data_IF_498597006618
#
_entry.id   IF_498597006618
#
_cell.length_a   1.000
_cell.length_b   1.000
_cell.length_c   1.000
_cell.angle_alpha   90.00
_cell.angle_beta   90.00
_cell.angle_gamma   90.00
#
_symmetry.space_group_name_H-M   'P 1'
#
loop_
_entity.id
_entity.type
_entity.pdbx_description
1 polymer ?
#
# COMPACT_ATOMS: atom_id res chain seq x y z
N UNK A 1 29.18 24.54 -93.59
CA UNK A 1 29.22 25.34 -93.83
C UNK A 1 27.62 26.00 -94.64
N UNK A 2 27.11 24.41 -95.33
CA UNK A 2 25.58 24.29 -95.50
C UNK A 2 24.74 24.39 -95.08
N UNK A 3 24.84 24.38 -93.68
CA UNK A 3 23.45 23.63 -92.68
C UNK A 3 23.25 25.13 -91.86
N UNK A 4 23.78 26.58 -92.03
CA UNK A 4 23.54 27.62 -90.78
C UNK A 4 22.47 28.48 -92.16
N UNK A 5 23.39 28.61 -93.64
CA UNK A 5 22.22 28.81 -94.77
C UNK A 5 20.87 28.75 -94.93
N UNK A 6 21.02 27.25 -94.57
CA UNK A 6 19.24 26.64 -94.60
C UNK A 6 18.84 27.08 -93.56
N UNK A 7 19.25 27.43 -92.12
CA UNK A 7 18.31 27.98 -91.12
C UNK A 7 17.86 29.38 -91.25
N UNK A 8 19.09 30.02 -91.79
CA UNK A 8 18.86 31.67 -91.87
C UNK A 8 17.77 31.97 -93.47
N UNK A 9 17.58 30.79 -94.06
CA UNK A 9 16.17 30.73 -95.11
C UNK A 9 15.22 30.57 -94.27
N UNK A 10 15.19 29.47 -93.72
CA UNK A 10 13.67 29.28 -93.11
C UNK A 10 13.54 30.33 -92.15
N UNK A 11 13.76 31.19 -91.17
CA UNK A 11 13.84 32.65 -90.61
C UNK A 11 13.51 33.85 -91.56
N UNK A 12 14.27 33.59 -92.68
CA UNK A 12 13.97 34.84 -93.52
C UNK A 12 12.38 34.83 -94.39
N UNK A 13 11.88 33.27 -94.42
CA UNK A 13 10.86 33.13 -95.11
C UNK A 13 9.58 32.41 -94.88
N UNK A 14 9.86 33.02 -93.30
CA UNK A 14 8.67 32.49 -92.25
C UNK A 14 7.93 31.38 -92.02
N UNK A 15 9.24 30.24 -91.97
CA UNK A 15 8.55 28.80 -92.12
C UNK A 15 8.95 28.48 -90.65
N UNK A 16 7.83 28.77 -89.55
CA UNK A 16 7.68 28.10 -88.33
C UNK A 16 7.95 26.85 -88.59
N UNK A 17 8.38 25.86 -87.77
CA UNK A 17 8.31 24.58 -87.71
C UNK A 17 7.10 24.23 -86.98
N UNK A 18 6.24 23.65 -87.52
CA UNK A 18 4.89 23.13 -87.07
C UNK A 18 4.67 22.16 -86.18
N UNK A 19 6.00 21.45 -85.66
CA UNK A 19 5.80 20.72 -84.50
C UNK A 19 5.58 21.12 -83.36
N UNK A 20 5.51 22.07 -83.35
CA UNK A 20 4.73 22.95 -81.67
C UNK A 20 3.46 23.83 -82.17
N UNK A 21 2.62 23.57 -81.43
CA UNK A 21 1.47 24.11 -81.49
C UNK A 21 1.94 25.59 -80.35
N UNK A 22 1.09 26.76 -80.90
CA UNK A 22 0.91 28.11 -79.78
C UNK A 22 0.21 27.44 -78.47
N UNK A 23 1.57 27.79 -77.32
CA UNK A 23 1.02 27.23 -75.69
C UNK A 23 -0.05 27.87 -75.31
N UNK A 24 -1.35 27.26 -75.00
CA UNK A 24 -2.37 28.27 -74.09
C UNK A 24 -1.60 28.52 -72.89
N UNK A 25 -1.15 29.87 -72.51
CA UNK A 25 -0.81 29.99 -71.00
C UNK A 25 -2.10 30.32 -70.03
N UNK A 26 -3.27 30.39 -70.79
CA UNK A 26 -4.60 30.48 -69.61
C UNK A 26 -5.03 29.34 -69.57
N UNK A 27 -4.84 27.96 -70.56
CA UNK A 27 -5.79 26.71 -69.90
C UNK A 27 -4.54 26.07 -69.03
N UNK A 28 -3.23 26.36 -69.62
CA UNK A 28 -2.18 25.66 -68.24
C UNK A 28 -2.58 26.18 -66.81
N UNK A 29 -2.39 27.88 -66.89
CA UNK A 29 -2.70 28.21 -65.51
C UNK A 29 -3.99 27.65 -64.99
N UNK A 30 -5.08 27.76 -65.64
CA UNK A 30 -6.38 27.21 -65.10
C UNK A 30 -6.05 25.79 -64.60
N UNK A 31 -5.30 25.13 -65.56
CA UNK A 31 -5.13 23.51 -64.94
C UNK A 31 -3.96 23.25 -64.06
N UNK A 32 -3.03 24.53 -63.87
CA UNK A 32 -2.30 24.81 -62.49
C UNK A 32 -3.34 24.84 -61.12
N UNK A 33 -3.95 26.05 -61.40
CA UNK A 33 -4.75 26.76 -60.62
C UNK A 33 -5.63 24.93 -59.66
N UNK A 34 -6.32 24.64 -60.64
CA UNK A 34 -7.16 23.21 -60.57
C UNK A 34 -6.74 22.14 -59.73
N UNK A 35 -5.07 22.07 -60.15
CA UNK A 35 -4.52 21.00 -59.73
C UNK A 35 -4.02 21.56 -57.99
N UNK A 36 -3.54 22.89 -57.88
CA UNK A 36 -2.91 23.07 -56.66
C UNK A 36 -4.41 23.11 -55.57
N UNK A 37 -6.08 23.54 -55.61
CA UNK A 37 -7.08 23.20 -55.50
C UNK A 37 -7.36 22.13 -54.80
N UNK A 38 -7.17 20.66 -55.99
CA UNK A 38 -7.26 19.47 -55.89
C UNK A 38 -5.75 18.68 -54.55
N UNK A 39 -4.79 19.23 -54.89
CA UNK A 39 -3.83 19.06 -53.68
C UNK A 39 -4.40 19.53 -52.54
N UNK A 40 -4.70 20.98 -52.49
CA UNK A 40 -5.38 21.68 -50.99
C UNK A 40 -6.48 20.88 -50.30
N UNK A 41 -7.59 19.89 -51.57
CA UNK A 41 -8.43 19.65 -50.76
C UNK A 41 -7.82 18.05 -50.33
N UNK A 42 -7.13 17.39 -51.06
CA UNK A 42 -6.73 16.39 -50.46
C UNK A 42 -5.47 16.08 -49.36
N UNK A 43 -4.66 17.66 -48.68
CA UNK A 43 -4.33 17.43 -48.11
C UNK A 43 -5.11 17.67 -46.91
N UNK A 44 -6.10 18.63 -47.16
CA UNK A 44 -7.09 18.37 -45.79
C UNK A 44 -7.65 17.36 -45.85
N UNK A 45 -7.70 15.93 -46.06
CA UNK A 45 -9.05 14.92 -46.46
C UNK A 45 -7.66 14.24 -45.60
N UNK A 46 -6.32 14.35 -45.70
CA UNK A 46 -5.68 13.87 -44.78
C UNK A 46 -5.30 14.03 -43.65
N UNK A 47 -5.26 15.81 -43.50
CA UNK A 47 -5.58 16.03 -42.33
C UNK A 47 -6.27 16.04 -41.05
N UNK A 48 -7.66 15.67 -42.13
CA UNK A 48 -8.94 14.89 -41.27
C UNK A 48 -9.02 13.71 -40.74
N UNK A 49 -8.33 12.50 -41.33
CA UNK A 49 -8.12 11.36 -41.45
C UNK A 49 -6.90 11.30 -40.03
N UNK A 50 -6.19 11.99 -40.19
CA UNK A 50 -4.94 11.91 -39.13
C UNK A 50 -5.13 12.36 -37.88
N UNK A 51 -6.44 13.41 -37.46
CA UNK A 51 -7.48 13.69 -36.78
C UNK A 51 -8.20 12.48 -36.11
N UNK A 52 -9.01 12.13 -37.07
CA UNK A 52 -9.89 11.38 -36.66
C UNK A 52 -9.18 10.19 -36.33
N UNK A 53 -8.05 9.50 -36.62
CA UNK A 53 -7.48 8.69 -36.22
C UNK A 53 -6.48 8.59 -34.28
N UNK A 54 -6.15 9.81 -34.23
CA UNK A 54 -5.62 10.36 -33.25
C UNK A 54 -6.72 10.22 -31.96
N UNK A 55 -7.90 10.63 -32.39
CA UNK A 55 -9.22 11.23 -31.63
C UNK A 55 -9.78 9.46 -30.93
N UNK A 56 -9.76 8.92 -32.33
CA UNK A 56 -10.09 7.14 -32.29
C UNK A 56 -9.16 6.52 -30.92
N UNK A 57 -7.64 6.47 -31.32
CA UNK A 57 -6.64 5.77 -30.72
C UNK A 57 -6.80 6.56 -28.59
N UNK A 58 -7.09 8.01 -28.83
CA UNK A 58 -7.43 8.01 -27.45
C UNK A 58 -8.35 7.58 -26.89
N UNK A 59 -9.89 7.70 -27.43
CA UNK A 59 -11.13 7.27 -27.02
C UNK A 59 -10.78 5.66 -26.43
N UNK A 60 -10.18 4.89 -27.56
CA UNK A 60 -10.08 3.62 -27.64
C UNK A 60 -8.98 3.12 -25.59
N UNK A 61 -8.07 4.08 -25.63
CA UNK A 61 -7.23 4.14 -24.63
C UNK A 61 -8.04 4.98 -23.13
N UNK A 62 -8.54 5.71 -23.57
CA UNK A 62 -9.93 6.05 -22.18
C UNK A 62 -10.68 4.81 -22.00
N UNK A 63 -11.17 4.14 -22.74
CA UNK A 63 -12.27 3.03 -22.57
C UNK A 63 -11.06 2.01 -21.79
N UNK A 64 -9.76 1.73 -22.27
CA UNK A 64 -9.22 0.93 -21.17
C UNK A 64 -8.74 1.02 -20.03
N UNK A 65 -8.44 2.66 -19.62
CA UNK A 65 -8.83 3.29 -18.07
C UNK A 65 -10.09 3.44 -17.74
N UNK A 66 -10.86 4.00 -17.97
CA UNK A 66 -12.20 3.27 -17.53
C UNK A 66 -12.20 1.97 -16.67
N UNK A 67 -11.60 0.87 -17.81
CA UNK A 67 -11.70 -0.70 -17.53
C UNK A 67 -11.41 -0.41 -16.21
N UNK A 68 -10.00 0.11 -16.39
CA UNK A 68 -9.22 -0.41 -14.92
C UNK A 68 -9.29 0.36 -13.39
N UNK A 69 -10.24 1.14 -13.70
CA UNK A 69 -10.70 2.18 -12.96
C UNK A 69 -12.03 1.89 -12.24
N UNK A 70 -12.80 0.69 -12.87
CA UNK A 70 -14.31 0.44 -12.35
C UNK A 70 -13.71 -1.08 -11.73
N UNK A 71 -12.85 -2.00 -12.18
CA UNK A 71 -12.18 -3.09 -11.42
C UNK A 71 -11.41 -2.80 -10.33
N UNK A 72 -10.97 -1.45 -10.18
CA UNK A 72 -10.16 -1.04 -9.06
C UNK A 72 -11.18 -0.65 -7.67
N UNK A 73 -11.91 0.30 -8.55
CA UNK A 73 -13.12 0.85 -7.40
C UNK A 73 -14.34 -0.50 -6.79
N UNK A 74 -14.27 -1.33 -7.60
CA UNK A 74 -14.94 -2.51 -7.04
C UNK A 74 -13.89 -3.42 -6.28
N UNK A 75 -12.52 -3.59 -6.22
CA UNK A 75 -11.43 -4.02 -5.17
C UNK A 75 -11.47 -3.29 -3.81
N UNK A 76 -11.25 -1.77 -4.08
CA UNK A 76 -11.41 -0.92 -2.59
C UNK A 76 -12.47 -1.13 -2.00
N UNK A 77 -13.84 -0.97 -3.03
CA UNK A 77 -15.11 -1.26 -2.14
C UNK A 77 -15.36 -2.19 -1.52
N UNK A 78 -14.98 -3.64 -2.07
CA UNK A 78 -14.82 -4.80 -0.93
C UNK A 78 -13.83 -4.91 -0.44
N UNK A 79 -12.82 -4.35 -0.59
CA UNK A 79 -11.83 -4.22 0.78
C UNK A 79 -12.04 -3.25 1.58
N UNK A 80 -12.90 -2.23 1.95
CA UNK A 80 -13.67 -1.31 2.50
C UNK A 80 -14.66 -2.06 3.35
N UNK A 81 -15.51 -2.79 2.41
CA UNK A 81 -16.68 -3.60 3.75
C UNK A 81 -15.70 -4.63 4.49
N UNK A 82 -14.57 -5.56 3.89
CA UNK A 82 -14.12 -6.06 4.91
C UNK A 82 -13.79 -5.67 6.22
N UNK A 83 -12.77 -4.46 5.73
CA UNK A 83 -12.28 -3.60 6.70
C UNK A 83 -13.32 -2.97 7.90
N UNK A 84 -14.53 -2.68 7.45
CA UNK A 84 -15.53 -2.09 8.26
C UNK A 84 -16.37 -3.09 8.95
N UNK A 85 -16.19 -4.23 8.41
CA UNK A 85 -16.75 -5.53 9.38
C UNK A 85 -15.27 -6.12 10.17
N UNK A 86 -14.07 -6.14 10.32
CA UNK A 86 -13.39 -6.73 11.16
C UNK A 86 -13.22 -5.34 12.22
N UNK A 87 -13.58 -3.88 11.77
CA UNK A 87 -13.60 -3.57 12.80
C UNK A 87 -14.77 -3.13 13.49
N UNK A 88 -15.67 -3.49 12.70
CA UNK A 88 -17.07 -4.25 13.70
C UNK A 88 -17.09 -5.14 14.60
N UNK A 89 -16.56 -6.31 14.22
CA UNK A 89 -16.28 -7.44 15.28
C UNK A 89 -15.72 -7.04 16.40
N UNK A 90 -14.22 -6.02 16.19
CA UNK A 90 -13.42 -5.94 16.99
C UNK A 90 -14.11 -4.94 18.02
N UNK A 91 -15.23 -4.45 17.66
CA UNK A 91 -15.85 -3.26 18.16
C UNK A 91 -17.33 -4.10 19.39
N UNK A 92 -17.70 -5.43 18.82
CA UNK A 92 -18.80 -6.17 19.49
C UNK A 92 -17.76 -7.08 20.55
N UNK A 93 -16.49 -7.02 19.92
CA UNK A 93 -16.16 -7.80 21.46
C UNK A 93 -16.05 -7.11 22.61
N UNK A 94 -17.05 -7.48 23.09
CA UNK A 94 -16.79 -6.67 24.60
C UNK A 94 -15.60 -6.35 25.33
N UNK A 95 -14.98 -5.36 25.08
CA UNK A 95 -13.76 -5.09 25.62
C UNK A 95 -13.93 -3.54 26.62
N UNK A 96 -14.03 -3.90 27.96
CA UNK A 96 -14.50 -2.84 28.10
C UNK A 96 -13.04 -1.17 28.33
N UNK A 97 -11.73 -1.81 27.64
CA UNK A 97 -11.37 -1.03 27.13
C UNK A 97 -11.75 0.20 26.50
N UNK A 98 -12.49 0.13 25.13
CA UNK A 98 -12.83 1.01 24.42
C UNK A 98 -14.14 2.03 24.53
N UNK A 99 -14.65 2.17 25.65
CA UNK A 99 -15.85 3.35 25.89
C UNK A 99 -15.46 4.47 25.45
N UNK A 100 -14.06 4.71 25.74
CA UNK A 100 -14.60 5.93 24.95
C UNK A 100 -14.10 6.09 23.30
N UNK A 101 -14.08 4.96 22.43
CA UNK A 101 -14.10 4.95 20.94
C UNK A 101 -15.39 4.88 20.59
N UNK A 102 -16.34 4.07 21.36
CA UNK A 102 -17.09 4.03 21.53
C UNK A 102 -17.91 5.63 21.40
N UNK A 103 -17.74 6.34 22.27
CA UNK A 103 -18.62 7.63 22.46
C UNK A 103 -17.64 8.69 20.92
N UNK A 104 -16.65 8.73 20.70
CA UNK A 104 -16.30 9.22 19.76
C UNK A 104 -16.82 9.29 18.31
N UNK A 105 -17.14 7.43 18.27
CA UNK A 105 -18.01 7.05 17.18
C UNK A 105 -19.61 7.52 17.07
N UNK A 106 -19.88 7.51 18.10
CA UNK A 106 -21.19 7.91 18.44
C UNK A 106 -21.56 9.60 18.23
N UNK A 107 -20.87 10.38 18.51
CA UNK A 107 -20.25 11.63 18.57
C UNK A 107 -19.76 11.94 17.22
N UNK A 108 -18.94 11.50 16.00
CA UNK A 108 -18.73 11.27 14.88
C UNK A 108 -20.33 11.19 13.63
N UNK A 109 -20.73 9.58 13.99
CA UNK A 109 -22.34 9.62 13.30
C UNK A 109 -23.15 10.77 13.42
N UNK A 110 -23.48 11.04 14.62
CA UNK A 110 -24.47 12.65 15.00
C UNK A 110 -24.04 13.49 14.31
N UNK A 111 -22.76 13.79 14.35
CA UNK A 111 -21.89 15.09 13.44
C UNK A 111 -22.33 14.90 12.09
N UNK A 112 -21.73 13.89 11.67
CA UNK A 112 -22.29 13.53 10.71
C UNK A 112 -24.00 13.76 9.85
N UNK A 113 -24.67 13.05 10.65
CA UNK A 113 -26.21 13.21 10.22
C UNK A 113 -26.76 14.30 10.45
N UNK A 114 -25.96 15.48 11.10
CA UNK A 114 -26.65 16.77 11.81
C UNK A 114 -25.90 17.59 10.40
N UNK A 115 -24.78 16.94 9.75
CA UNK A 115 -24.04 17.79 8.92
C UNK A 115 -24.71 18.11 7.22
N UNK A 116 -25.24 16.02 7.18
CA UNK A 116 -26.07 15.69 6.32
C UNK A 116 -27.18 16.43 6.02
N UNK A 117 -28.26 16.87 7.02
CA UNK A 117 -28.91 17.04 7.13
C UNK A 117 -29.19 18.93 6.62
N UNK A 118 -28.11 19.39 7.19
CA UNK A 118 -27.90 20.67 6.96
C UNK A 118 -27.56 21.30 5.61
N UNK A 119 -26.71 20.24 4.87
CA UNK A 119 -26.13 20.50 3.98
C UNK A 119 -26.93 19.99 2.51
N UNK A 120 -27.35 19.03 2.53
CA UNK A 120 -27.76 18.08 1.61
C UNK A 120 -29.32 18.08 1.26
N UNK A 121 -29.70 18.48 2.65
CA UNK A 121 -31.32 18.50 2.64
C UNK A 121 -32.02 19.61 1.55
N UNK A 122 -31.37 20.84 2.32
CA UNK A 122 -31.65 22.24 1.65
C UNK A 122 -31.64 21.92 0.23
N UNK A 123 -30.52 21.29 -0.65
CA UNK A 123 -30.76 21.12 -1.95
C UNK A 123 -31.68 20.52 -2.50
N UNK A 124 -32.19 19.13 -1.91
CA UNK A 124 -33.26 18.59 -2.08
C UNK A 124 -34.01 19.27 -2.35
N UNK A 125 -34.50 19.83 -0.86
CA UNK A 125 -35.70 20.58 -1.11
C UNK A 125 -36.01 21.65 -2.30
N UNK A 126 -35.04 22.33 -2.52
CA UNK A 126 -34.78 23.26 -3.53
C UNK A 126 -35.32 22.49 -4.86
N UNK A 127 -34.32 21.41 -5.22
CA UNK A 127 -34.87 20.40 -6.48
C UNK A 127 -36.09 20.10 -6.38
N UNK A 128 -37.38 19.61 -5.41
CA UNK A 128 -38.20 19.43 -4.93
C UNK A 128 -39.18 20.20 -5.66
N UNK A 129 -39.13 21.76 -4.67
CA UNK A 129 -39.68 22.69 -4.97
C UNK A 129 -39.86 23.37 -6.16
N UNK A 130 -38.53 23.35 -7.43
CA UNK A 130 -38.93 23.70 -8.36
C UNK A 130 -39.29 22.73 -9.27
N UNK A 131 -39.22 21.35 -8.82
CA UNK A 131 -39.84 20.32 -9.97
C UNK A 131 -41.74 20.47 -9.65
N UNK A 132 -42.24 20.78 -8.76
CA UNK A 132 -43.39 20.99 -7.81
C UNK A 132 -43.99 22.62 -8.83
N UNK A 133 -43.19 23.59 -8.54
CA UNK A 133 -42.99 24.68 -9.65
C UNK A 133 -43.65 24.46 -10.74
N UNK A 134 -42.47 23.67 -11.34
CA UNK A 134 -42.52 23.34 -13.47
C UNK A 134 -43.80 22.59 -13.26
N UNK A 135 -44.49 21.87 -12.57
CA UNK A 135 -45.32 20.45 -12.60
C UNK A 135 -46.77 22.03 -12.35
N UNK A 136 -46.68 22.73 -11.76
CA UNK A 136 -47.83 23.35 -11.75
C UNK A 136 -48.02 24.89 -12.72
N UNK A 137 -47.15 25.22 -13.16
CA UNK A 137 -46.92 25.96 -14.19
C UNK A 137 -47.41 25.49 -15.41
N UNK A 138 -47.06 24.26 -15.53
CA UNK A 138 -47.52 23.04 -16.82
C UNK A 138 -49.17 23.04 -16.56
N UNK A 139 -49.75 22.79 -15.54
CA UNK A 139 -51.08 22.69 -15.14
C UNK A 139 -51.77 23.84 -14.90
N UNK A 140 -51.60 24.89 -14.28
CA UNK A 140 -51.94 26.04 -14.36
C UNK A 140 -51.60 27.28 -15.54
N UNK A 141 -51.56 26.52 -16.54
CA UNK A 141 -50.74 27.63 -17.85
C UNK A 141 -52.25 28.53 -18.74
N UNK A 142 -53.51 27.73 -17.83
CA UNK A 142 -54.95 28.51 -18.56
C UNK A 142 -55.39 28.99 -17.90
N UNK A 143 -55.01 29.53 -16.55
CA UNK A 143 -55.58 30.23 -15.33
C UNK A 143 -55.45 31.66 -15.27
N UNK A 144 -55.65 32.47 -15.07
CA UNK A 144 -55.68 34.29 -15.74
C UNK A 144 -55.27 34.45 -14.33
N UNK A 145 -54.75 34.02 -13.28
CA UNK A 145 -54.95 34.58 -11.82
C UNK A 145 -53.62 33.48 -11.32
N UNK A 146 -52.77 33.24 -12.17
CA UNK A 146 -51.52 32.35 -11.29
C UNK A 146 -50.28 33.62 -11.64
N UNK A 147 -49.78 33.92 -10.66
CA UNK A 147 -48.84 34.85 -11.00
C UNK A 147 -47.74 34.58 -10.44
N UNK A 148 -46.63 33.88 -11.33
CA UNK A 148 -45.62 33.40 -11.15
C UNK A 148 -44.27 34.32 -11.23
N UNK A 149 -43.63 34.33 -9.99
CA UNK A 149 -42.88 35.46 -10.40
C UNK A 149 -40.93 34.21 -10.21
N UNK A 150 -40.58 34.62 -11.26
CA UNK A 150 -39.42 34.22 -11.49
C UNK A 150 -38.11 34.51 -10.70
N UNK A 151 -37.91 35.72 -10.42
CA UNK A 151 -36.94 36.51 -9.82
C UNK A 151 -36.75 35.90 -7.98
N UNK A 152 -38.31 36.02 -8.05
CA UNK A 152 -38.10 35.16 -6.66
C UNK A 152 -37.26 33.74 -6.26
N UNK A 153 -37.53 32.98 -7.54
CA UNK A 153 -36.90 31.33 -7.72
C UNK A 153 -35.38 31.74 -7.84
N UNK A 154 -35.29 33.05 -8.42
CA UNK A 154 -33.76 33.21 -9.02
C UNK A 154 -32.70 33.51 -7.72
N UNK A 155 -33.49 34.10 -7.27
CA UNK A 155 -33.03 34.58 -5.82
C UNK A 155 -32.70 33.55 -4.76
N UNK A 156 -33.77 33.08 -4.77
CA UNK A 156 -33.93 31.32 -3.87
C UNK A 156 -32.82 30.45 -4.10
N UNK A 157 -32.43 30.26 -5.50
CA UNK A 157 -31.47 29.24 -6.29
C UNK A 157 -29.63 29.86 -5.91
N UNK A 158 -30.14 31.75 -6.14
CA UNK A 158 -28.67 31.74 -5.63
C UNK A 158 -28.39 31.94 -4.36
N UNK A 159 -29.28 31.84 -3.29
CA UNK A 159 -28.95 31.80 -2.00
C UNK A 159 -28.43 30.34 -1.64
N UNK A 160 -29.12 29.44 -2.09
CA UNK A 160 -28.32 28.13 -1.97
C UNK A 160 -27.02 27.92 -2.29
N UNK A 161 -27.24 28.25 -3.58
CA UNK A 161 -25.63 28.22 -4.36
C UNK A 161 -24.70 29.31 -3.53
N UNK A 162 -24.77 30.04 -2.67
CA UNK A 162 -24.08 31.09 -1.93
C UNK A 162 -23.50 29.86 -0.82
N UNK A 163 -24.54 29.74 -0.22
CA UNK A 163 -24.60 28.65 0.81
C UNK A 163 -23.35 27.65 0.80
N UNK A 164 -23.96 26.73 -0.22
CA UNK A 164 -23.12 25.58 -0.41
C UNK A 164 -21.57 26.11 -1.11
N UNK A 165 -21.42 27.28 -1.41
CA UNK A 165 -20.03 27.45 -1.82
C UNK A 165 -19.44 27.99 -0.47
N UNK A 166 -19.91 28.67 0.39
CA UNK A 166 -19.40 28.97 1.91
C UNK A 166 -19.16 27.82 2.19
N UNK A 167 -20.23 26.62 2.66
CA UNK A 167 -19.65 25.09 3.33
C UNK A 167 -18.41 25.03 2.69
N UNK A 168 -18.46 24.40 1.64
CA UNK A 168 -17.32 24.39 0.29
C UNK A 168 -16.43 24.62 1.07
N UNK A 169 -16.43 26.16 0.96
CA UNK A 169 -14.95 26.73 1.16
C UNK A 169 -14.76 26.45 2.33
N UNK A 170 -15.34 26.20 3.82
CA UNK A 170 -14.85 25.85 5.08
C UNK A 170 -14.71 24.65 5.33
N UNK A 171 -15.31 23.96 4.49
CA UNK A 171 -14.48 22.08 4.92
C UNK A 171 -13.31 22.04 4.29
N UNK A 172 -13.36 22.75 3.23
CA UNK A 172 -11.82 22.83 2.58
C UNK A 172 -10.93 23.32 3.09
N UNK A 173 -10.82 24.32 4.10
CA UNK A 173 -10.13 24.97 5.12
C UNK A 173 -10.08 23.94 6.18
N UNK A 174 -11.24 23.62 6.74
CA UNK A 174 -10.95 22.29 8.05
C UNK A 174 -10.41 21.12 7.55
N UNK A 175 -10.51 20.23 6.01
CA UNK A 175 -9.57 19.99 5.69
C UNK A 175 -8.30 19.70 5.81
N UNK A 176 -7.97 20.74 5.20
CA UNK A 176 -6.49 21.19 4.93
C UNK A 176 -6.05 20.97 6.59
N UNK A 177 -6.47 22.08 7.57
CA UNK A 177 -6.42 21.54 9.00
C UNK A 177 -6.12 20.51 9.36
N UNK A 178 -6.91 19.47 9.47
CA UNK A 178 -6.85 18.51 9.71
C UNK A 178 -5.89 17.49 8.81
N UNK A 179 -5.86 17.65 8.23
CA UNK A 179 -4.26 16.64 6.84
C UNK A 179 -3.19 17.37 7.78
N UNK A 180 -2.78 18.63 7.78
CA UNK A 180 -2.02 19.15 8.58
C UNK A 180 -1.68 18.49 10.17
N UNK A 181 -2.33 18.27 11.05
CA UNK A 181 -2.37 17.97 12.35
C UNK A 181 -2.41 16.33 12.25
N UNK A 182 -3.08 15.70 11.28
CA UNK A 182 -2.56 14.26 10.98
C UNK A 182 -1.55 13.69 10.20
N UNK A 183 -0.73 14.86 9.25
CA UNK A 183 0.97 14.80 9.26
C UNK A 183 1.73 14.66 10.10
N UNK A 184 1.50 15.48 11.63
CA UNK A 184 2.10 15.71 12.84
C UNK A 184 1.97 14.61 13.32
N UNK A 185 0.60 14.02 13.50
CA UNK A 185 0.42 12.91 13.97
C UNK A 185 1.27 11.46 13.40
N UNK A 186 1.34 11.50 12.10
CA UNK A 186 1.90 10.52 11.38
C UNK A 186 3.49 10.57 11.72
N UNK A 187 4.08 11.98 11.57
CA UNK A 187 5.61 12.18 12.16
C UNK A 187 5.81 11.67 13.51
N UNK A 188 5.28 11.98 13.93
CA UNK A 188 5.29 11.39 15.45
C UNK A 188 4.53 9.78 15.61
N UNK A 189 3.95 9.09 15.13
CA UNK A 189 3.84 7.89 14.92
C UNK A 189 5.03 7.07 14.29
N UNK A 190 5.34 7.55 13.14
CA UNK A 190 6.40 7.36 12.56
C UNK A 190 7.49 7.36 13.27
N UNK A 191 8.09 8.55 14.22
CA UNK A 191 9.08 8.71 15.43
C UNK A 191 9.18 7.37 16.36
N UNK A 192 8.01 7.36 16.85
CA UNK A 192 7.60 6.01 17.58
C UNK A 192 7.99 4.78 16.75
N UNK A 193 7.07 4.42 15.74
CA UNK A 193 7.49 3.25 15.12
C UNK A 193 9.43 2.91 15.07
N UNK A 194 9.62 4.02 14.68
CA UNK A 194 10.96 4.14 14.12
C UNK A 194 12.11 3.96 14.91
N UNK A 195 11.83 4.72 16.45
CA UNK A 195 12.17 4.00 18.06
C UNK A 195 11.87 2.61 17.72
N UNK A 196 10.60 2.28 18.26
CA UNK A 196 10.69 0.70 18.30
C UNK A 196 11.65 -0.14 16.65
N UNK A 197 11.76 0.17 15.60
CA UNK A 197 12.61 -0.17 14.62
C UNK A 197 13.88 -0.31 15.05
N UNK A 198 14.39 0.97 15.82
CA UNK A 198 16.01 0.93 16.16
C UNK A 198 16.31 0.86 17.29
N UNK A 199 15.22 1.11 18.59
CA UNK A 199 15.08 0.13 19.62
C UNK A 199 14.41 -1.04 19.54
N UNK A 200 15.07 -1.80 19.14
CA UNK A 200 14.88 -3.10 19.04
C UNK A 200 14.97 -4.25 20.06
N UNK A 201 14.61 -3.58 21.75
CA UNK A 201 15.00 -4.37 22.81
C UNK A 201 14.78 -5.56 22.86
N UNK A 202 14.99 -6.74 22.50
CA UNK A 202 14.48 -7.90 23.19
C UNK A 202 14.48 -8.02 24.41
N UNK A 203 13.07 -7.76 24.29
CA UNK A 203 12.64 -7.61 25.45
C UNK A 203 11.94 -9.41 25.73
N UNK A 204 13.02 -9.94 27.20
CA UNK A 204 12.65 -11.26 27.32
C UNK A 204 11.68 -11.54 27.73
N UNK A 205 10.67 -12.64 26.96
CA UNK A 205 9.79 -12.86 26.62
C UNK A 205 9.77 -13.49 28.94
N UNK A 206 8.30 -13.08 29.13
CA UNK A 206 7.92 -13.71 30.32
C UNK A 206 8.08 -15.29 30.58
N UNK A 207 7.77 -15.87 29.84
CA UNK A 207 7.96 -17.17 29.80
C UNK A 207 9.41 -17.70 30.06
N UNK A 208 10.20 -17.29 29.38
CA UNK A 208 11.86 -17.52 29.79
C UNK A 208 12.54 -16.81 31.54
N UNK A 209 11.31 -16.18 32.03
CA UNK A 209 12.20 -14.88 32.80
C UNK A 209 11.34 -15.68 34.08
N UNK A 210 10.34 -16.67 34.18
CA UNK A 210 9.16 -17.13 34.93
C UNK A 210 9.80 -19.02 35.48
N UNK A 211 10.74 -19.39 34.15
CA UNK A 211 11.09 -20.90 34.62
C UNK A 211 12.50 -20.80 35.41
N UNK A 212 12.55 -21.46 36.68
CA UNK A 212 13.25 -21.79 37.44
C UNK A 212 13.99 -22.72 36.72
N UNK A 213 15.31 -23.09 36.47
CA UNK A 213 16.59 -23.73 36.31
C UNK A 213 17.41 -23.94 37.32
N UNK A 214 17.45 -24.97 37.87
CA UNK A 214 18.58 -25.94 38.57
C UNK A 214 19.94 -25.37 38.21
N UNK A 215 19.87 -25.36 36.52
CA UNK A 215 21.47 -25.24 36.28
C UNK A 215 21.66 -23.87 35.37
N UNK A 216 22.48 -22.59 36.23
CA UNK A 216 22.14 -21.23 35.86
C UNK A 216 23.14 -21.47 34.56
N UNK A 217 23.97 -22.49 34.19
CA UNK A 217 25.13 -21.76 33.13
C UNK A 217 24.17 -22.11 31.99
N UNK A 218 23.26 -23.22 31.59
CA UNK A 218 22.32 -23.71 30.86
C UNK A 218 21.43 -22.38 30.66
N UNK A 219 20.84 -22.03 31.46
CA UNK A 219 19.95 -20.42 31.72
C UNK A 219 20.27 -19.27 30.77
N UNK A 220 21.96 -19.22 31.09
CA UNK A 220 22.60 -18.45 30.73
C UNK A 220 23.22 -18.17 29.62
N UNK A 221 23.21 -19.34 28.90
CA UNK A 221 23.54 -19.95 27.46
C UNK A 221 22.50 -19.66 26.89
N UNK A 222 21.48 -20.07 27.51
CA UNK A 222 20.07 -19.95 26.05
C UNK A 222 19.91 -18.67 26.21
N UNK A 223 19.70 -17.60 27.05
CA UNK A 223 19.33 -16.44 27.06
C UNK A 223 20.73 -15.44 26.31
N UNK A 224 21.66 -15.73 26.28
CA UNK A 224 22.90 -15.46 25.26
C UNK A 224 22.40 -15.81 23.81
N UNK A 225 22.15 -17.15 23.35
CA UNK A 225 21.79 -17.51 22.02
C UNK A 225 20.43 -16.70 21.50
N UNK A 226 19.64 -16.10 22.70
CA UNK A 226 18.24 -15.88 22.18
C UNK A 226 18.77 -14.14 22.13
N UNK A 227 20.02 -13.52 22.87
CA UNK A 227 20.41 -11.70 22.29
C UNK A 227 21.30 -12.07 20.78
N UNK A 228 21.74 -13.18 20.26
CA UNK A 228 22.53 -13.34 19.44
C UNK A 228 21.45 -13.23 18.09
N UNK A 229 20.53 -14.02 18.58
CA UNK A 229 19.42 -14.31 17.64
C UNK A 229 18.96 -12.75 17.31
N UNK A 230 18.70 -12.07 18.19
CA UNK A 230 17.71 -10.76 18.31
C UNK A 230 18.55 -9.99 17.71
N UNK A 231 20.09 -9.96 18.24
CA UNK A 231 20.65 -8.87 17.57
C UNK A 231 21.31 -9.02 16.00
N UNK A 232 21.61 -10.20 15.93
CA UNK A 232 21.78 -10.78 13.87
C UNK A 232 20.55 -10.27 13.19
N UNK A 233 19.24 -10.10 13.80
CA UNK A 233 17.88 -9.60 12.85
C UNK A 233 18.07 -8.38 12.82
N UNK A 234 18.37 -7.60 14.19
CA UNK A 234 18.09 -6.34 14.62
C UNK A 234 18.71 -5.63 13.21
N UNK A 235 19.85 -5.93 13.37
CA UNK A 235 21.29 -5.94 12.34
C UNK A 235 20.87 -5.70 11.05
N UNK A 236 20.75 -6.83 10.29
CA UNK A 236 19.87 -6.77 9.25
C UNK A 236 18.54 -6.30 8.86
N UNK A 237 18.07 -5.88 9.83
CA UNK A 237 16.53 -4.90 9.52
C UNK A 237 17.32 -3.79 9.83
N UNK A 238 18.41 -3.16 10.40
CA UNK A 238 18.55 -1.56 10.38
C UNK A 238 19.49 -1.54 8.98
N UNK A 239 19.85 -2.07 8.04
CA UNK A 239 20.99 -2.62 7.49
C UNK A 239 19.94 -1.83 5.81
N UNK A 240 18.98 -3.03 6.14
CA UNK A 240 17.47 -2.93 5.14
C UNK A 240 17.02 -1.90 4.89
N UNK A 241 16.61 -1.11 6.07
CA UNK A 241 16.27 0.06 6.66
C UNK A 241 16.80 1.02 5.75
N UNK A 242 18.17 1.15 6.05
CA UNK A 242 19.42 1.60 5.81
C UNK A 242 19.49 2.08 4.65
N UNK A 243 19.24 0.92 3.71
CA UNK A 243 19.49 0.39 2.28
C UNK A 243 18.03 1.50 1.38
N UNK A 244 16.97 1.33 2.08
CA UNK A 244 15.56 1.80 1.67
C UNK A 244 15.82 3.22 1.93
N UNK A 245 16.55 4.08 2.92
CA UNK A 245 16.53 5.16 2.87
C UNK A 245 17.12 5.92 1.94
N UNK A 246 18.66 5.24 1.89
CA UNK A 246 19.30 5.44 0.49
C UNK A 246 18.23 5.48 -1.00
N UNK A 247 17.87 4.12 -0.85
CA UNK A 247 17.17 4.27 -2.54
C UNK A 247 15.70 5.55 -2.63
N UNK A 248 15.37 6.02 -1.17
CA UNK A 248 14.35 6.99 -1.78
C UNK A 248 15.20 8.54 -1.49
N UNK A 249 16.05 8.67 -0.84
CA UNK A 249 17.03 9.90 -0.86
C UNK A 249 17.38 9.69 -2.57
N UNK A 250 17.95 8.92 -2.97
CA UNK A 250 17.51 9.34 -4.84
C UNK A 250 16.45 9.39 -5.43
N UNK A 251 15.33 9.80 -4.91
CA UNK A 251 14.10 10.09 -5.42
C UNK A 251 13.85 11.94 -5.28
N UNK A 252 14.22 11.94 -6.64
CA UNK A 252 13.94 13.48 -7.27
C UNK A 252 12.34 13.87 -7.29
N UNK A 253 11.71 13.86 -6.73
CA UNK A 253 10.10 13.54 -6.23
C UNK A 253 9.98 14.33 -5.50
N UNK A 254 8.70 15.09 -5.58
CA UNK A 254 7.32 15.44 -4.43
C UNK A 254 6.88 14.60 -3.53
N UNK A 255 6.47 14.46 -2.51
CA UNK A 255 5.47 13.75 -1.84
C UNK A 255 4.58 13.05 -2.57
N UNK A 256 3.83 14.28 -2.61
CA UNK A 256 2.54 14.50 -3.56
C UNK A 256 2.81 13.25 -5.15
N UNK A 257 4.03 13.20 -5.60
CA UNK A 257 4.25 13.18 -7.08
C UNK A 257 4.63 11.42 -6.84
N UNK A 258 4.98 11.45 -5.46
CA UNK A 258 5.62 10.24 -5.46
C UNK A 258 4.15 9.36 -4.98
N UNK A 259 3.07 10.19 -4.19
CA UNK A 259 1.98 9.33 -4.10
C UNK A 259 1.04 9.24 -5.20
N UNK A 260 1.13 9.99 -6.24
CA UNK A 260 0.21 9.82 -7.22
C UNK A 260 0.74 8.86 -7.96
N UNK A 261 2.11 8.60 -8.21
CA UNK A 261 3.06 7.42 -8.96
C UNK A 261 2.46 6.04 -8.34
N UNK A 262 2.54 5.66 -6.93
CA UNK A 262 2.35 4.61 -6.22
C UNK A 262 0.88 4.07 -6.08
N UNK A 263 -0.11 5.16 -6.41
CA UNK A 263 -1.36 5.03 -6.14
C UNK A 263 -1.72 4.49 -7.92
N UNK A 264 -1.56 5.13 -8.64
CA UNK A 264 -1.41 5.09 -10.60
C UNK A 264 -0.59 3.64 -10.44
N UNK A 265 0.54 3.01 -9.96
CA UNK A 265 0.58 1.92 -10.55
C UNK A 265 -0.03 0.69 -9.47
N UNK A 266 -0.35 1.41 -8.40
CA UNK A 266 -1.69 0.23 -7.77
C UNK A 266 -2.59 -0.08 -8.17
N UNK A 267 -3.18 0.75 -8.61
CA UNK A 267 -4.52 0.52 -9.78
C UNK A 267 -4.39 -0.53 -11.03
N UNK A 268 -3.05 -0.74 -11.86
CA UNK A 268 -3.12 -1.35 -12.84
C UNK A 268 -2.97 -2.83 -12.45
N UNK A 269 -3.40 -3.99 -12.57
CA UNK A 269 -2.87 -5.06 -12.36
C UNK A 269 -2.08 -5.74 -13.13
N UNK A 270 -1.21 -6.82 -12.09
CA UNK A 270 0.18 -7.04 -13.11
C UNK A 270 -0.54 -8.59 -14.33
N UNK A 271 -1.09 -8.78 -14.02
CA UNK A 271 -1.89 -9.87 -15.62
C UNK A 271 -2.97 -8.81 -16.50
N UNK A 272 -2.35 -8.10 -16.67
CA UNK A 272 -2.93 -6.70 -17.70
C UNK A 272 -1.79 -6.84 -19.00
N UNK A 273 -2.38 -6.64 -20.09
CA UNK A 273 -1.86 -6.50 -21.14
C UNK A 273 -0.96 -5.75 -21.56
N UNK A 274 0.08 -5.09 -21.58
CA UNK A 274 0.20 -3.14 -21.55
C UNK A 274 0.01 -2.71 -20.74
N UNK A 275 0.54 -3.32 -19.45
CA UNK A 275 0.30 -2.45 -18.11
C UNK A 275 1.37 -1.16 -18.15
N UNK A 276 2.43 -1.89 -18.47
CA UNK A 276 3.51 -0.76 -18.81
C UNK A 276 2.93 0.52 -19.68
N UNK A 277 2.71 0.11 -20.59
CA UNK A 277 2.16 1.22 -21.79
C UNK A 277 0.65 1.91 -21.06
N UNK A 278 0.09 1.48 -20.33
CA UNK A 278 -1.25 2.65 -19.70
C UNK A 278 -0.88 2.85 -18.28
N UNK A 279 -0.31 2.30 -17.48
CA UNK A 279 0.24 3.12 -16.50
C UNK A 279 1.31 4.50 -17.21
N UNK A 280 1.86 4.30 -17.45
CA UNK A 280 2.91 5.27 -18.13
C UNK A 280 1.62 6.55 -18.92
N UNK A 281 0.68 5.97 -19.35
CA UNK A 281 -0.01 7.41 -19.87
C UNK A 281 -0.30 8.05 -19.29
N UNK A 282 -1.17 7.36 -18.13
CA UNK A 282 -1.84 7.86 -17.16
C UNK A 282 -0.98 8.87 -16.67
N UNK A 283 0.24 8.31 -15.48
CA UNK A 283 1.09 9.16 -14.70
C UNK A 283 1.41 10.61 -15.69
N UNK A 284 1.53 9.70 -17.54
CA UNK A 284 2.06 11.64 -18.50
C UNK A 284 0.75 12.28 -18.42
N UNK A 285 -0.36 11.71 -18.00
CA UNK A 285 -1.97 12.68 -17.81
C UNK A 285 -1.64 13.35 -16.82
N UNK A 286 -1.06 12.66 -15.52
CA UNK A 286 -1.69 12.99 -14.38
C UNK A 286 -0.37 14.59 -13.50
N UNK A 287 0.95 13.92 -14.13
CA UNK A 287 2.24 14.77 -14.05
C UNK A 287 2.70 15.55 -15.08
N UNK A 288 1.76 16.36 -15.87
CA UNK A 288 2.16 17.04 -16.87
C UNK A 288 3.28 17.45 -17.08
N UNK A 289 3.96 17.80 -15.87
CA UNK A 289 5.68 18.50 -15.46
C UNK A 289 6.45 17.77 -15.71
N UNK A 290 6.14 16.43 -15.57
CA UNK A 290 7.26 14.89 -15.68
C UNK A 290 7.87 14.65 -17.28
N UNK A 291 8.76 14.27 -17.32
CA UNK A 291 8.80 13.91 -18.79
C UNK A 291 8.57 12.48 -18.76
N UNK A 292 8.68 11.73 -19.70
CA UNK A 292 8.27 10.61 -20.43
C UNK A 292 9.43 9.49 -19.10
N UNK A 293 10.38 10.25 -20.05
CA UNK A 293 11.94 9.96 -19.70
C UNK A 293 11.98 9.48 -17.86
N UNK A 294 11.97 10.81 -17.34
CA UNK A 294 11.90 10.27 -16.04
C UNK A 294 11.15 9.93 -15.25
N UNK A 295 10.05 9.00 -15.87
CA UNK A 295 8.96 8.77 -15.16
C UNK A 295 9.30 7.36 -15.34
N UNK A 296 10.19 6.73 -16.63
CA UNK A 296 10.94 5.77 -17.09
C UNK A 296 12.08 4.98 -16.15
N UNK A 297 12.48 6.31 -16.04
CA UNK A 297 14.40 6.12 -14.92
C UNK A 297 13.61 6.04 -13.61
N UNK A 298 12.80 6.63 -13.06
CA UNK A 298 11.98 6.23 -11.71
C UNK A 298 11.48 4.72 -11.61
N UNK A 299 11.11 4.37 -12.51
CA UNK A 299 10.24 3.13 -12.16
C UNK A 299 11.09 1.74 -12.11
N UNK A 300 12.73 2.36 -12.53
CA UNK A 300 13.74 1.21 -11.75
C UNK A 300 13.85 1.14 -10.13
N UNK A 301 14.27 2.56 -9.78
CA UNK A 301 14.50 3.18 -8.71
C UNK A 301 13.54 2.73 -7.54
N UNK A 302 12.11 2.55 -8.65
CA UNK A 302 11.04 2.16 -7.85
C UNK A 302 11.10 0.97 -7.49
N UNK A 303 11.02 0.17 -8.94
CA UNK A 303 11.17 -1.61 -8.64
C UNK A 303 12.51 -2.06 -7.44
N UNK A 304 13.60 -1.26 -6.94
CA UNK A 304 14.24 -1.72 -6.32
C UNK A 304 13.86 -1.07 -4.71
N UNK A 305 13.50 -0.03 -5.07
CA UNK A 305 12.68 0.42 -3.54
C UNK A 305 11.19 -0.78 -3.25
N UNK A 306 10.36 -1.45 -4.06
CA UNK A 306 9.34 -2.40 -3.77
C UNK A 306 10.11 -3.58 -3.65
N UNK A 307 10.97 -3.79 -4.19
CA UNK A 307 11.69 -5.08 -3.74
C UNK A 307 12.17 -4.83 -2.44
N UNK A 308 13.34 -4.02 -2.28
CA UNK A 308 13.95 -3.92 -0.73
C UNK A 308 12.90 -3.76 0.58
N UNK A 309 11.98 -3.38 -0.01
CA UNK A 309 10.42 -3.10 0.91
C UNK A 309 9.84 -4.28 1.32
N UNK A 310 9.56 -5.21 -0.17
CA UNK A 310 9.64 -6.71 0.45
C UNK A 310 9.92 -7.52 1.16
N UNK A 311 11.56 -7.53 1.37
CA UNK A 311 12.92 -7.86 1.73
C UNK A 311 12.33 -7.28 3.29
N UNK A 312 12.61 -6.12 3.49
CA UNK A 312 12.07 -5.93 4.87
C UNK A 312 11.20 -6.77 5.63
N UNK A 313 9.51 -6.66 5.24
CA UNK A 313 8.90 -7.23 5.43
C UNK A 313 9.05 -8.66 6.03
N UNK A 314 9.69 -9.24 4.72
CA UNK A 314 10.07 -10.80 5.28
C UNK A 314 10.38 -10.97 6.04
N UNK A 315 11.74 -10.20 6.52
CA UNK A 315 12.75 -10.35 7.47
C UNK A 315 12.19 -10.16 8.64
N UNK A 316 11.09 -8.81 8.80
CA UNK A 316 10.68 -8.76 10.11
C UNK A 316 9.72 -9.87 10.26
N UNK A 317 8.70 -10.54 9.66
CA UNK A 317 8.02 -11.55 9.47
C UNK A 317 8.78 -13.21 9.71
N UNK A 318 10.39 -13.68 9.12
CA UNK A 318 10.74 -14.28 10.08
C UNK A 318 11.84 -14.35 11.19
N UNK A 319 11.80 -13.20 11.52
CA UNK A 319 12.41 -12.62 12.78
C UNK A 319 11.00 -13.23 13.87
N UNK A 320 9.53 -12.91 13.68
CA UNK A 320 8.84 -13.13 14.53
C UNK A 320 8.34 -14.76 14.33
N UNK A 321 8.64 -15.34 13.49
CA UNK A 321 8.61 -17.09 13.60
C UNK A 321 9.90 -17.34 14.53
N UNK A 322 11.13 -16.67 13.82
CA UNK A 322 12.32 -17.47 14.49
C UNK A 322 12.60 -17.38 15.82
N UNK A 323 11.97 -16.14 16.64
CA UNK A 323 11.53 -16.10 18.09
C UNK A 323 10.70 -16.74 18.89
N UNK A 324 9.00 -17.10 17.91
CA UNK A 324 8.55 -17.88 18.52
C UNK A 324 8.95 -19.18 18.55
N UNK A 325 9.88 -19.90 17.62
CA UNK A 325 10.19 -21.22 17.82
C UNK A 325 11.57 -20.63 18.29
N UNK A 326 12.54 -20.23 18.67
CA UNK A 326 13.51 -20.26 19.37
C UNK A 326 12.93 -20.46 20.94
N UNK A 327 11.58 -19.65 21.72
CA UNK A 327 11.32 -19.40 23.22
C UNK A 327 10.21 -20.75 22.98
N UNK A 328 9.99 -21.67 22.36
CA UNK A 328 9.04 -23.03 22.38
C UNK A 328 10.62 -23.87 22.41
N UNK A 329 11.21 -24.14 21.57
CA UNK A 329 12.64 -24.69 22.23
C UNK A 329 13.38 -24.64 23.57
N UNK A 330 13.48 -23.54 23.72
CA UNK A 330 14.05 -22.53 24.88
C UNK A 330 13.83 -23.42 26.44
N UNK A 331 12.22 -23.15 25.77
CA UNK A 331 11.47 -23.34 27.37
C UNK A 331 11.39 -25.45 27.49
N UNK A 332 11.15 -25.72 26.25
CA UNK A 332 11.63 -27.18 26.40
C UNK A 332 12.55 -27.48 27.00
N UNK A 333 13.74 -27.34 26.39
CA UNK A 333 15.51 -27.67 27.16
C UNK A 333 15.23 -27.52 28.54
N UNK A 334 14.62 -26.12 28.87
CA UNK A 334 14.99 -25.79 30.54
C UNK A 334 14.31 -26.95 31.25
N UNK A 335 13.17 -27.04 30.49
CA UNK A 335 12.24 -27.87 31.20
C UNK A 335 12.41 -29.32 31.33
N UNK A 336 13.05 -30.29 30.49
CA UNK A 336 13.97 -31.20 30.57
C UNK A 336 15.04 -30.83 31.40
N UNK A 337 15.78 -29.90 31.53
CA UNK A 337 17.26 -30.31 32.40
C UNK A 337 16.33 -29.90 34.01
N UNK A 338 15.34 -28.95 34.00
CA UNK A 338 14.46 -29.57 35.75
C UNK A 338 14.19 -30.88 35.91
N UNK A 339 13.43 -31.78 35.03
CA UNK A 339 12.95 -32.86 35.13
C UNK A 339 14.32 -33.69 35.50
N UNK A 340 15.05 -33.75 34.55
CA UNK A 340 16.97 -34.37 34.90
C UNK A 340 17.35 -34.15 36.30
N UNK A 341 17.56 -32.96 36.73
CA UNK A 341 17.95 -32.97 38.06
C UNK A 341 17.06 -33.48 38.75
N UNK A 342 15.67 -33.54 38.78
CA UNK A 342 14.86 -34.48 40.05
C UNK A 342 15.01 -35.90 39.73
N UNK A 343 15.41 -36.11 39.04
CA UNK A 343 15.79 -37.48 38.68
C UNK A 343 17.11 -38.11 39.21
N UNK A 344 18.23 -36.90 38.83
CA UNK A 344 19.50 -37.48 39.69
C UNK A 344 18.71 -37.22 41.16
N UNK A 345 18.41 -36.31 42.00
CA UNK A 345 18.23 -36.13 43.02
C UNK A 345 17.54 -37.37 43.74
N UNK A 346 16.65 -37.85 43.30
CA UNK A 346 15.76 -39.25 43.58
C UNK A 346 16.60 -40.29 43.51
N UNK A 347 17.62 -40.28 42.40
CA UNK A 347 18.51 -41.35 42.45
C UNK A 347 19.66 -41.45 43.64
N UNK A 348 20.03 -39.87 43.85
CA UNK A 348 21.06 -39.65 44.78
C UNK A 348 20.73 -39.55 46.36
N UNK A 349 19.28 -39.40 46.62
CA UNK A 349 18.47 -39.78 47.82
C UNK A 349 18.28 -41.58 47.89
N UNK A 350 17.73 -41.90 46.83
CA UNK A 350 17.66 -43.30 47.42
C UNK A 350 19.04 -44.34 47.42
N UNK A 351 20.52 -43.52 46.67
CA UNK A 351 21.30 -43.98 47.21
C UNK A 351 22.29 -43.57 48.27
N UNK A 352 21.73 -42.95 48.98
CA UNK A 352 21.92 -42.51 50.81
C UNK A 352 21.24 -43.46 51.20
N UNK A 353 20.18 -43.56 51.67
CA UNK A 353 18.98 -44.22 52.45
C UNK A 353 19.68 -45.57 52.21
N UNK A 354 19.79 -46.33 50.63
CA UNK A 354 20.40 -47.42 50.51
C UNK A 354 21.66 -47.56 51.19
N UNK A 355 22.81 -46.63 51.61
CA UNK A 355 23.99 -46.61 52.60
C UNK A 355 23.85 -46.97 53.74
N UNK A 356 22.71 -45.72 54.18
CA UNK A 356 22.69 -45.69 55.23
C UNK A 356 22.09 -46.78 56.12
N UNK A 357 21.10 -48.11 55.06
CA UNK A 357 20.57 -49.39 55.12
C UNK A 357 21.57 -50.48 55.34
N UNK A 358 22.57 -50.05 54.95
CA UNK A 358 23.85 -50.76 54.49
C UNK A 358 24.86 -51.01 56.06
N UNK A 359 25.05 -49.88 55.96
CA UNK A 359 25.64 -48.87 57.44
C UNK A 359 24.76 -49.77 58.88
N UNK A 360 23.33 -49.61 58.59
CA UNK A 360 22.26 -50.04 59.80
C UNK A 360 22.54 -51.38 60.05
N UNK A 361 22.56 -52.38 59.08
CA UNK A 361 22.49 -53.74 58.84
C UNK A 361 24.06 -54.40 59.34
N UNK A 362 24.92 -53.55 58.77
CA UNK A 362 26.33 -54.11 59.15
C UNK A 362 26.71 -53.62 60.62
N UNK A 363 26.37 -52.91 61.09
CA UNK A 363 26.63 -52.75 62.64
C UNK A 363 25.81 -53.85 63.24
N UNK A 364 24.49 -53.71 63.03
CA UNK A 364 23.93 -55.30 63.99
C UNK A 364 24.28 -56.39 63.60
N UNK A 365 24.56 -56.54 61.85
CA UNK A 365 25.55 -57.85 62.03
C UNK A 365 26.95 -57.92 62.76
N UNK A 366 27.50 -57.51 63.05
CA UNK A 366 28.77 -56.80 64.06
C UNK A 366 28.26 -57.00 65.60
N UNK A 367 27.59 -56.88 65.69
CA UNK A 367 26.89 -56.67 67.32
C UNK A 367 26.47 -58.29 67.73
N UNK A 368 25.79 -59.00 66.61
CA UNK A 368 25.15 -60.60 66.36
C UNK A 368 26.78 -61.27 67.11
N UNK A 369 27.66 -61.22 65.87
CA UNK A 369 29.04 -61.74 65.88
C UNK A 369 29.84 -61.27 67.06
N UNK A 370 30.24 -60.62 68.06
CA UNK A 370 30.37 -60.56 68.86
C UNK A 370 30.34 -61.42 70.26
N UNK A 371 28.98 -61.37 70.25
CA UNK A 371 28.46 -62.28 71.52
C UNK A 371 28.67 -63.82 71.29
N UNK A 372 28.69 -64.19 70.19
CA UNK A 372 28.85 -65.30 69.33
C UNK A 372 30.36 -65.85 69.60
N UNK A 373 31.07 -64.80 68.63
CA UNK A 373 32.70 -65.21 68.89
C UNK A 373 33.25 -65.23 69.95
N UNK A 374 32.66 -64.44 71.35
CA UNK A 374 32.88 -63.91 72.95
C UNK A 374 32.21 -65.56 72.99
N UNK A 375 31.37 -66.21 72.89
CA UNK A 375 30.97 -67.13 73.46
C UNK A 375 31.74 -68.64 73.02
N UNK A 376 31.61 -68.77 71.75
CA UNK A 376 32.95 -69.67 70.81
C UNK A 376 34.44 -69.83 71.86
N UNK A 377 34.80 -68.52 71.94
CA UNK A 377 36.31 -68.27 72.63
C UNK A 377 35.78 -68.59 74.01
N UNK A 378 35.17 -68.45 74.93
CA UNK A 378 34.69 -68.42 76.37
C UNK A 378 34.55 -70.28 76.57
N UNK A 379 34.02 -71.03 75.46
CA UNK A 379 33.73 -72.06 75.56
C UNK A 379 35.30 -73.15 74.97
N UNK A 380 35.71 -72.44 74.13
CA UNK A 380 37.41 -73.09 73.58
C UNK A 380 38.34 -72.76 74.93
N UNK A 381 38.49 -71.66 75.90
CA UNK A 381 38.95 -71.28 77.38
C UNK A 381 39.01 -72.39 78.28
N UNK A 382 37.13 -73.03 78.31
CA UNK A 382 36.76 -73.93 79.28
C UNK A 382 37.58 -75.51 78.79
N UNK A 383 38.24 -75.78 77.88
CA UNK A 383 38.18 -76.83 77.49
C UNK A 383 39.43 -76.82 77.62
N UNK A 384 40.60 -76.24 77.98
CA UNK A 384 41.89 -76.25 78.59
C UNK A 384 41.74 -75.90 79.67
#
# INVERSE_FOLDING_TARGET
MLLLDNLVVRVKNGLKSSKYKPVDYEELYAITEAKKLQSANILLKIKKLQHASRMNKEHMLLKRHHQVWWKEHKRLHKNRQKLESEIQVFFDEENECFFDLWDLRYKLTKGLDTFQANTVQPVWQLREDLRYRVLEMQTNCKSVEYQFNPDAVLEEIEFVKKQQKAILGKLHLERIALEKELEEFIDEALACTLEERTTFVPELPPQLLELECPYPDLKASVLTEFYKLADDYSLKIQEADQDLKTIVSCFQWSKEDLWKYQIVIGQYPSDMQGRRMLYLDMLQKLLPHKSRQSLIAHEKSWDRYYFSRNQLRVLMFNWIQARKTFIVKAVMTLAEACTAYETEMMVANNRRQQQEICANLKEKVGSIAQPSIKLLLCCISCLV
#
